data_IF_665542376897
#
_entry.id   IF_665542376897
#
_cell.length_a   1.000
_cell.length_b   1.000
_cell.length_c   1.000
_cell.angle_alpha   90.00
_cell.angle_beta   90.00
_cell.angle_gamma   90.00
#
_symmetry.space_group_name_H-M   'P 1'
#
loop_
_entity.id
_entity.type
_entity.pdbx_description
1 polymer ?
#
# COMPACT_ATOMS: atom_id res chain seq x y z
N UNK A 1 -28.87 1.76 7.71
CA UNK A 1 -28.92 0.58 7.99
C UNK A 1 -27.54 0.69 8.22
N UNK A 2 -26.79 0.05 9.33
CA UNK A 2 -25.52 0.01 9.44
C UNK A 2 -25.14 -1.40 9.26
N UNK A 3 -24.08 -1.05 8.59
CA UNK A 3 -23.27 -2.38 8.27
C UNK A 3 -23.04 -3.33 9.31
N UNK A 4 -23.47 -4.58 9.31
CA UNK A 4 -22.99 -5.26 10.64
C UNK A 4 -21.44 -6.06 10.20
N UNK A 5 -21.37 -6.27 9.25
CA UNK A 5 -20.31 -6.52 8.55
C UNK A 5 -19.55 -5.71 7.95
N UNK A 6 -17.98 -5.91 8.10
CA UNK A 6 -16.75 -5.25 7.10
C UNK A 6 -15.91 -6.40 6.93
N UNK A 7 -16.44 -6.47 5.40
CA UNK A 7 -15.56 -7.28 4.55
C UNK A 7 -14.25 -6.57 3.92
N UNK A 8 -13.06 -7.67 4.07
CA UNK A 8 -11.67 -6.80 3.66
C UNK A 8 -11.31 -8.47 2.75
N UNK A 9 -11.54 -7.76 1.51
CA UNK A 9 -10.64 -8.71 0.69
C UNK A 9 -9.28 -8.47 0.20
N UNK A 10 -8.45 -9.63 0.27
CA UNK A 10 -7.02 -9.68 -0.06
C UNK A 10 -6.79 -10.66 -1.04
N UNK A 11 -6.31 -9.74 -2.50
CA UNK A 11 -5.68 -10.70 -3.78
C UNK A 11 -4.63 -11.09 -3.71
N UNK A 12 -4.06 -12.28 -4.03
CA UNK A 12 -3.19 -12.98 -4.23
C UNK A 12 -1.64 -12.02 -4.93
N UNK A 13 -2.20 -11.04 -5.83
CA UNK A 13 -0.94 -10.06 -5.81
C UNK A 13 -1.01 -8.52 -5.40
N UNK A 14 -1.34 -8.44 -4.19
CA UNK A 14 -1.61 -7.37 -3.20
C UNK A 14 -0.64 -6.45 -3.53
N UNK A 15 -1.14 -4.99 -3.55
CA UNK A 15 -0.48 -4.36 -3.68
C UNK A 15 -0.35 -2.91 -3.08
N UNK A 16 1.05 -2.77 -2.01
CA UNK A 16 1.33 -2.31 -1.52
C UNK A 16 1.07 -0.76 -1.60
N UNK A 17 1.91 -0.38 -2.74
CA UNK A 17 1.57 1.43 -3.26
C UNK A 17 0.08 1.62 -3.61
N UNK A 18 -0.80 0.97 -3.86
CA UNK A 18 -2.09 1.62 -4.37
C UNK A 18 -2.94 1.04 -2.92
N UNK A 19 -3.05 0.68 -1.90
CA UNK A 19 -3.31 0.31 -0.68
C UNK A 19 -3.22 1.43 -0.10
N UNK A 20 -1.78 1.93 0.02
CA UNK A 20 -1.20 3.02 0.87
C UNK A 20 -1.92 4.31 0.69
N UNK A 21 -1.31 4.47 -0.54
CA UNK A 21 -1.85 5.74 -1.73
C UNK A 21 -3.71 5.67 -1.72
N UNK A 22 -4.16 4.95 -1.78
CA UNK A 22 -5.63 5.14 -1.81
C UNK A 22 -6.63 5.25 0.34
N UNK A 23 -5.46 4.84 0.77
CA UNK A 23 -5.76 5.07 2.41
C UNK A 23 -4.97 6.42 3.00
N UNK A 24 -4.13 6.86 2.16
CA UNK A 24 -3.18 8.10 2.52
C UNK A 24 -4.24 9.10 3.47
N UNK A 25 -4.81 9.75 2.78
CA UNK A 25 -5.37 10.81 3.51
C UNK A 25 -6.04 10.12 4.90
N UNK A 26 -7.05 8.91 5.04
CA UNK A 26 -7.33 8.46 6.17
C UNK A 26 -6.20 8.78 6.96
N UNK A 27 -4.86 7.70 7.21
CA UNK A 27 -3.67 7.76 7.73
C UNK A 27 -3.42 8.88 8.25
N UNK A 28 -2.86 10.38 7.48
CA UNK A 28 -2.37 11.41 8.16
C UNK A 28 -3.64 12.34 8.23
N UNK A 29 -5.11 12.39 8.08
CA UNK A 29 -5.85 13.05 8.57
C UNK A 29 -5.97 13.26 9.99
N UNK A 30 -5.70 12.11 11.14
CA UNK A 30 -5.93 12.33 12.32
C UNK A 30 -4.31 12.75 13.02
N UNK A 31 -3.80 12.48 12.58
CA UNK A 31 -2.24 13.17 13.10
C UNK A 31 -1.78 14.50 12.92
N UNK A 32 -2.70 15.29 12.91
CA UNK A 32 -2.57 16.85 12.67
C UNK A 32 -2.49 17.48 14.85
N UNK A 33 -1.47 17.56 14.73
CA UNK A 33 -0.85 18.23 16.45
C UNK A 33 -0.55 19.31 16.22
N UNK A 34 -0.64 20.29 16.43
CA UNK A 34 -0.56 21.94 17.42
C UNK A 34 1.11 21.97 16.51
N UNK A 35 1.86 20.85 17.39
CA UNK A 35 3.25 20.91 16.31
C UNK A 35 3.70 20.77 14.69
N UNK A 36 2.28 20.16 14.10
CA UNK A 36 2.72 19.78 13.09
C UNK A 36 2.18 21.40 12.44
N UNK A 37 1.71 21.87 12.39
CA UNK A 37 1.27 23.08 12.01
C UNK A 37 2.46 24.13 11.52
N UNK A 38 3.29 24.13 12.38
CA UNK A 38 4.42 25.27 11.95
C UNK A 38 5.53 24.34 11.34
N UNK A 39 5.57 23.17 11.48
CA UNK A 39 6.47 22.29 10.51
C UNK A 39 5.89 22.04 8.87
N UNK A 40 4.70 22.27 9.29
CA UNK A 40 3.90 22.26 7.58
C UNK A 40 4.13 24.06 7.11
N UNK A 41 3.97 24.61 7.89
CA UNK A 41 4.56 26.26 6.79
C UNK A 41 5.79 26.41 7.02
N UNK A 42 6.69 25.49 7.36
CA UNK A 42 8.20 25.64 7.16
C UNK A 42 8.16 24.54 6.08
N UNK A 43 7.72 23.42 5.64
CA UNK A 43 7.66 22.37 4.41
C UNK A 43 7.08 23.27 3.65
N UNK A 44 6.21 24.13 3.49
CA UNK A 44 5.30 24.44 2.26
C UNK A 44 6.53 25.69 2.00
N UNK A 45 7.16 26.91 2.27
CA UNK A 45 8.13 27.55 2.48
C UNK A 45 9.58 26.56 1.69
N UNK A 46 10.11 25.51 2.01
CA UNK A 46 11.27 25.33 1.15
C UNK A 46 10.41 24.59 0.17
N UNK A 47 9.46 24.43 0.16
CA UNK A 47 8.51 23.33 -1.09
C UNK A 47 8.12 24.69 -2.28
N UNK A 48 8.31 25.88 -2.11
CA UNK A 48 8.77 27.48 -2.88
C UNK A 48 9.91 27.25 -2.94
N UNK A 49 10.62 27.72 -2.36
CA UNK A 49 12.30 27.12 -2.57
C UNK A 49 12.64 26.37 -3.77
N UNK A 50 12.36 25.21 -4.04
CA UNK A 50 12.67 24.41 -4.24
C UNK A 50 11.68 24.38 -5.93
N UNK A 51 10.93 24.90 -6.00
CA UNK A 51 9.89 25.07 -7.41
C UNK A 51 10.87 26.52 -7.86
N UNK A 52 11.24 27.33 -6.81
CA UNK A 52 12.04 28.79 -7.54
C UNK A 52 13.35 28.03 -8.40
N UNK A 53 14.27 26.76 -7.76
CA UNK A 53 15.16 26.36 -8.20
C UNK A 53 14.94 25.82 -9.44
N UNK A 54 13.94 24.98 -9.51
CA UNK A 54 13.32 23.94 -10.66
C UNK A 54 12.61 25.43 -11.66
N UNK A 55 12.20 25.94 -11.55
CA UNK A 55 12.15 27.24 -12.34
C UNK A 55 13.00 27.82 -13.25
N UNK A 56 14.44 28.04 -12.29
CA UNK A 56 15.53 28.73 -13.05
C UNK A 56 16.50 27.76 -14.03
N UNK A 57 16.15 26.34 -14.36
CA UNK A 57 17.01 25.46 -14.93
C UNK A 57 16.59 25.72 -16.37
N UNK A 58 17.23 25.80 -17.31
CA UNK A 58 17.42 26.44 -18.23
C UNK A 58 16.61 25.36 -19.37
N UNK A 59 16.35 24.13 -19.17
CA UNK A 59 16.16 23.11 -19.36
C UNK A 59 14.52 23.04 -19.34
N UNK A 60 14.06 23.29 -18.05
CA UNK A 60 12.45 23.55 -17.70
C UNK A 60 12.16 24.47 -17.94
N UNK A 61 12.73 25.88 -17.99
CA UNK A 61 11.64 26.94 -18.65
C UNK A 61 11.82 27.33 -20.67
N UNK A 62 12.49 25.98 -21.07
CA UNK A 62 12.80 25.77 -22.47
C UNK A 62 11.89 24.95 -22.68
N UNK A 63 11.37 24.13 -21.90
CA UNK A 63 10.86 23.35 -22.13
C UNK A 63 9.14 23.75 -22.14
N UNK A 64 9.04 24.37 -21.16
CA UNK A 64 7.83 25.30 -20.70
C UNK A 64 7.14 26.11 -21.67
N UNK A 65 8.30 26.79 -22.47
CA UNK A 65 7.90 27.88 -23.59
C UNK A 65 7.73 26.82 -24.71
N UNK A 66 8.49 25.83 -25.29
CA UNK A 66 7.55 24.99 -25.91
C UNK A 66 6.81 24.26 -26.04
N UNK A 67 5.83 24.21 -24.86
CA UNK A 67 4.66 23.47 -24.36
C UNK A 67 3.60 24.49 -24.66
N UNK A 68 3.91 25.98 -24.02
CA UNK A 68 3.11 26.80 -24.03
C UNK A 68 3.08 27.22 -25.95
N UNK A 69 3.87 27.38 -26.64
CA UNK A 69 3.77 27.17 -28.28
C UNK A 69 3.02 26.13 -28.38
N UNK A 70 3.19 25.10 -28.32
CA UNK A 70 1.94 23.84 -28.66
C UNK A 70 0.78 24.15 -28.67
N UNK A 71 0.84 24.20 -27.19
CA UNK A 71 -0.96 25.03 -27.13
C UNK A 71 -1.59 25.75 -27.71
N UNK A 72 -1.16 27.37 -27.95
CA UNK A 72 -1.34 28.34 -28.68
C UNK A 72 -1.37 28.08 -29.70
N UNK A 73 -0.68 27.15 -30.04
CA UNK A 73 -1.48 26.29 -31.85
C UNK A 73 -2.26 25.59 -31.98
N UNK A 74 -2.76 25.00 -30.86
CA UNK A 74 -4.18 24.10 -31.03
C UNK A 74 -5.36 24.96 -30.72
N UNK A 75 -4.77 26.06 -29.79
CA UNK A 75 -6.37 27.27 -28.73
C UNK A 75 -5.15 28.60 -28.60
N UNK A 76 -6.28 29.33 -29.12
CA UNK A 76 -5.42 30.73 -29.01
C UNK A 76 -5.86 31.51 -27.75
N UNK A 77 -5.63 31.42 -26.78
CA UNK A 77 -5.50 31.80 -25.17
C UNK A 77 -4.21 32.11 -24.49
N UNK A 78 -4.85 33.47 -23.82
CA UNK A 78 -3.75 34.37 -23.14
C UNK A 78 -3.31 33.25 -21.85
N UNK A 79 -2.47 32.33 -22.08
CA UNK A 79 -2.04 31.32 -20.96
C UNK A 79 -0.85 31.25 -21.22
N UNK A 80 -0.40 30.65 -19.98
CA UNK A 80 1.48 29.87 -19.94
C UNK A 80 1.05 28.53 -19.38
N UNK A 81 2.23 27.78 -19.84
CA UNK A 81 2.06 26.53 -19.17
C UNK A 81 3.65 26.49 -18.60
N UNK A 82 3.12 26.51 -16.95
CA UNK A 82 4.56 26.13 -16.25
C UNK A 82 4.32 25.03 -15.18
N UNK A 83 6.20 24.40 -14.82
CA UNK A 83 6.39 23.42 -14.53
C UNK A 83 6.42 23.42 -13.52
N UNK A 84 5.76 22.52 -12.48
CA UNK A 84 6.26 22.79 -10.81
C UNK A 84 6.35 21.09 -10.12
N UNK A 85 6.90 21.41 -9.15
CA UNK A 85 6.94 19.80 -7.99
C UNK A 85 5.51 19.89 -7.55
N UNK A 86 5.11 18.38 -7.64
CA UNK A 86 3.93 17.91 -7.07
C UNK A 86 3.79 18.18 -5.89
N UNK A 87 4.65 18.32 -4.62
CA UNK A 87 4.96 18.40 -3.45
C UNK A 87 4.22 19.83 -3.04
N UNK A 88 3.98 21.18 -4.03
CA UNK A 88 4.10 22.09 -3.75
C UNK A 88 1.97 22.33 -4.10
N UNK A 89 1.57 21.26 -5.20
CA UNK A 89 0.51 21.34 -5.06
C UNK A 89 -0.53 20.54 -4.39
N UNK A 90 0.24 19.29 -4.29
CA UNK A 90 -0.77 18.17 -3.18
C UNK A 90 -0.46 17.87 -1.75
N UNK A 91 0.63 18.52 -1.61
CA UNK A 91 1.16 18.76 -0.34
C UNK A 91 1.77 17.53 0.14
N UNK A 92 2.89 17.40 1.44
CA UNK A 92 4.09 16.84 1.18
C UNK A 92 3.52 15.30 1.83
N UNK A 93 2.21 14.51 2.47
CA UNK A 93 2.21 13.38 2.17
C UNK A 93 2.02 12.60 1.17
N UNK A 94 1.44 13.57 0.10
CA UNK A 94 1.22 12.91 -1.32
C UNK A 94 2.79 12.09 -2.36
N UNK A 95 3.34 12.51 -1.47
CA UNK A 95 4.71 11.95 -1.90
C UNK A 95 5.40 10.81 -1.48
N UNK A 96 4.94 10.70 0.22
CA UNK A 96 5.39 9.66 0.95
C UNK A 96 5.02 7.85 0.14
N UNK A 97 6.18 7.15 0.79
CA UNK A 97 5.90 5.53 0.17
C UNK A 97 6.67 5.01 1.44
N UNK A 98 6.12 4.04 1.97
CA UNK A 98 6.32 3.40 2.58
C UNK A 98 7.54 2.32 2.30
N UNK A 99 8.80 1.89 2.94
CA UNK A 99 10.16 1.22 2.78
C UNK A 99 10.23 0.86 3.76
N UNK A 100 11.51 -0.62 3.23
CA UNK A 100 11.23 -1.32 4.79
C UNK A 100 12.73 -1.38 4.69
N UNK A 101 13.83 -0.71 6.07
CA UNK A 101 14.75 -0.20 6.35
C UNK A 101 15.36 -1.67 7.19
N UNK A 102 16.74 -2.34 7.36
CA UNK A 102 17.72 -2.88 8.31
C UNK A 102 17.66 -1.75 9.64
N UNK A 103 17.57 -1.97 10.61
CA UNK A 103 18.45 -1.45 11.95
C UNK A 103 19.57 -1.14 11.78
N UNK A 104 19.86 -2.16 11.43
CA UNK A 104 21.71 -2.13 11.24
C UNK A 104 22.03 -1.46 9.78
N UNK A 105 21.40 -1.37 9.09
CA UNK A 105 21.80 -0.27 8.38
C UNK A 105 22.09 1.06 8.59
N UNK A 106 23.36 1.81 8.67
CA UNK A 106 23.72 3.07 9.26
C UNK A 106 23.92 3.95 8.06
N UNK A 107 23.98 3.24 6.67
CA UNK A 107 24.18 3.95 5.71
C UNK A 107 22.94 4.80 5.07
N UNK A 108 21.97 4.48 5.67
CA UNK A 108 20.46 4.72 5.21
C UNK A 108 20.20 4.48 3.49
N UNK A 109 20.45 3.31 3.23
CA UNK A 109 20.04 2.40 2.02
C UNK A 109 18.64 2.32 2.43
N UNK A 110 17.71 2.82 1.29
CA UNK A 110 16.32 2.21 0.97
C UNK A 110 16.64 1.25 0.34
N UNK A 111 16.81 0.06 1.04
CA UNK A 111 16.33 -0.87 -0.04
C UNK A 111 14.98 -0.38 -0.88
N UNK A 112 15.45 -1.35 -1.97
CA UNK A 112 13.62 -1.29 -2.97
C UNK A 112 13.36 -2.40 -2.68
N UNK A 113 12.44 -2.18 -1.41
CA UNK A 113 11.87 -3.38 -1.20
C UNK A 113 11.98 -4.51 -1.29
N UNK A 114 12.93 -5.87 -0.56
CA UNK A 114 13.71 -6.78 -0.57
C UNK A 114 12.58 -7.77 -0.86
N UNK A 115 12.42 -8.49 -2.13
CA UNK A 115 11.38 -9.61 -2.71
C UNK A 115 10.04 -9.14 -2.23
N UNK A 116 9.26 -9.41 -2.92
CA UNK A 116 7.69 -9.19 -3.43
C UNK A 116 7.17 -9.62 -1.86
N UNK A 117 7.82 -10.83 -1.62
CA UNK A 117 7.01 -11.34 -0.11
C UNK A 117 7.13 -10.30 0.97
N UNK A 118 8.13 -9.43 1.10
CA UNK A 118 8.49 -8.27 2.07
C UNK A 118 7.04 -7.16 1.99
N UNK A 119 7.45 -6.91 0.39
CA UNK A 119 6.31 -6.07 0.39
C UNK A 119 4.47 -6.64 0.75
N UNK A 120 4.28 -7.50 0.37
CA UNK A 120 3.02 -8.67 0.50
C UNK A 120 3.13 -8.12 2.41
N UNK A 121 4.41 -8.84 3.43
CA UNK A 121 3.78 -8.73 4.48
C UNK A 121 4.05 -7.43 5.14
N UNK A 122 4.41 -5.97 4.45
CA UNK A 122 4.04 -4.75 4.73
C UNK A 122 2.57 -4.44 4.17
N UNK A 123 2.01 -4.43 3.39
CA UNK A 123 0.84 -4.62 2.89
C UNK A 123 -0.29 -4.95 3.88
N UNK A 124 0.17 -6.59 4.33
CA UNK A 124 -0.53 -6.97 5.39
C UNK A 124 -0.44 -6.34 6.57
N UNK A 125 0.53 -5.76 6.62
CA UNK A 125 0.83 -4.89 8.10
C UNK A 125 -0.05 -3.50 8.43
N UNK A 126 -0.25 -3.36 6.61
CA UNK A 126 -0.83 -1.84 6.80
C UNK A 126 -2.33 -1.95 6.77
N UNK A 127 -2.91 -2.94 5.85
CA UNK A 127 -4.35 -3.30 5.84
C UNK A 127 -4.91 -3.76 7.51
N UNK A 128 -3.87 -4.44 8.42
CA UNK A 128 -4.39 -4.29 9.91
C UNK A 128 -4.80 -3.64 10.43
N UNK A 129 -3.64 -2.56 10.37
CA UNK A 129 -3.88 -1.33 11.13
C UNK A 129 -5.07 -0.75 10.45
N UNK A 130 -4.91 -0.38 8.90
CA UNK A 130 -6.15 0.03 8.77
C UNK A 130 -7.53 -0.83 9.45
N UNK A 131 -7.90 -1.97 9.07
CA UNK A 131 -9.68 -2.15 9.52
C UNK A 131 -9.17 -1.67 10.70
N UNK A 132 -8.17 -2.07 12.02
CA UNK A 132 -8.27 -1.42 13.34
C UNK A 132 -8.55 -0.27 13.43
N UNK A 133 -8.02 0.63 12.71
CA UNK A 133 -8.53 1.84 13.02
C UNK A 133 -9.83 2.67 12.47
N UNK A 134 -9.91 2.00 11.36
CA UNK A 134 -10.66 2.89 10.56
C UNK A 134 -12.17 2.45 10.47
N UNK A 135 -12.19 1.06 10.80
CA UNK A 135 -13.46 0.17 10.98
C UNK A 135 -14.17 0.53 12.22
N UNK A 136 -14.93 1.79 11.81
CA UNK A 136 -15.77 2.91 12.51
C UNK A 136 -16.91 2.54 13.23
N UNK A 137 -17.60 1.34 12.73
CA UNK A 137 -18.87 0.95 13.48
C UNK A 137 -18.63 -0.28 13.86
N UNK A 138 -17.76 -0.83 14.71
CA UNK A 138 -16.88 -2.09 15.21
C UNK A 138 -17.47 -3.02 14.55
N UNK A 139 -17.93 -2.99 13.56
CA UNK A 139 -18.61 -3.97 12.14
C UNK A 139 -17.75 -5.44 12.58
N UNK A 140 -18.46 -6.53 12.67
CA UNK A 140 -17.58 -7.73 12.63
C UNK A 140 -16.51 -7.79 10.94
N UNK A 141 -15.46 -7.45 11.49
CA UNK A 141 -14.44 -7.91 9.63
C UNK A 141 -14.31 -9.30 9.49
N UNK A 142 -14.23 -9.57 8.22
CA UNK A 142 -14.52 -10.87 7.60
C UNK A 142 -13.51 -10.77 6.41
N UNK A 143 -12.13 -11.42 6.59
CA UNK A 143 -11.12 -11.68 5.59
C UNK A 143 -11.78 -12.61 4.43
N UNK A 144 -11.37 -11.94 3.50
CA UNK A 144 -11.72 -12.90 2.10
C UNK A 144 -10.10 -13.06 1.41
N UNK A 145 -9.39 -14.14 1.69
CA UNK A 145 -8.29 -14.26 1.56
C UNK A 145 -7.46 -14.97 0.46
N UNK A 146 -6.95 -14.57 -0.49
CA UNK A 146 -6.71 -16.28 -2.00
C UNK A 146 -5.46 -15.97 -2.20
N UNK A 147 -4.76 -16.92 -2.11
CA UNK A 147 -4.04 -17.60 -2.72
C UNK A 147 -2.42 -16.44 -1.76
N UNK A 148 -3.14 -16.21 -0.67
CA UNK A 148 -1.46 -15.72 0.38
C UNK A 148 -0.39 -15.92 0.34
N UNK A 149 0.18 -17.49 0.40
CA UNK A 149 1.26 -17.94 -0.37
C UNK A 149 1.99 -17.29 -1.43
N UNK A 150 1.21 -16.82 -2.36
CA UNK A 150 2.25 -16.54 -3.75
C UNK A 150 3.02 -15.20 -3.69
N UNK A 151 3.96 -15.40 -4.52
CA UNK A 151 5.44 -15.25 -4.00
C UNK A 151 6.05 -15.14 -2.48
N UNK A 152 5.62 -15.92 -1.60
CA UNK A 152 6.12 -16.07 -0.33
C UNK A 152 7.37 -16.92 -0.36
N UNK A 153 8.37 -16.86 0.42
CA UNK A 153 9.11 -18.03 0.60
C UNK A 153 8.72 -18.76 2.20
N UNK A 154 8.47 -20.25 1.65
CA UNK A 154 8.37 -21.09 2.76
C UNK A 154 8.07 -20.83 4.61
N UNK A 155 9.43 -20.43 4.59
CA UNK A 155 9.11 -19.36 6.12
C UNK A 155 8.12 -18.30 6.53
N UNK A 156 7.94 -17.46 5.44
CA UNK A 156 7.01 -16.34 5.34
C UNK A 156 5.53 -17.12 5.75
N UNK A 157 5.25 -18.09 4.70
CA UNK A 157 3.86 -19.04 4.98
C UNK A 157 3.66 -19.31 6.13
N UNK A 158 4.96 -19.76 6.38
CA UNK A 158 4.57 -20.41 8.09
C UNK A 158 4.13 -19.11 9.28
N UNK A 159 4.94 -18.41 9.03
CA UNK A 159 5.28 -17.21 9.47
C UNK A 159 3.98 -16.17 9.36
N UNK A 160 3.16 -15.85 8.22
CA UNK A 160 1.70 -15.65 8.08
C UNK A 160 0.38 -16.92 8.35
N UNK A 161 0.57 -18.21 8.81
CA UNK A 161 -0.32 -18.85 9.10
C UNK A 161 -0.16 -18.42 10.76
N UNK A 162 0.84 -18.53 11.19
CA UNK A 162 0.89 -17.80 12.64
C UNK A 162 0.04 -16.46 12.57
N UNK A 163 0.06 -15.77 12.06
CA UNK A 163 -0.49 -14.38 12.31
C UNK A 163 -1.89 -14.49 11.80
N UNK A 164 -2.59 -15.56 11.21
CA UNK A 164 -3.55 -15.86 10.22
C UNK A 164 -4.56 -16.38 11.43
N UNK A 165 -4.10 -17.05 12.24
CA UNK A 165 -4.59 -18.49 12.89
C UNK A 165 -5.03 -17.53 15.05
N UNK A 166 -3.70 -16.98 14.60
CA UNK A 166 -3.51 -16.57 16.27
C UNK A 166 -3.61 -15.18 16.46
N UNK A 167 -3.93 -14.16 15.40
CA UNK A 167 -4.25 -13.04 15.70
C UNK A 167 -5.84 -12.56 15.60
N UNK A 168 -6.42 -11.57 16.62
CA UNK A 168 -7.69 -11.75 17.08
C UNK A 168 -8.19 -10.52 15.84
N UNK A 169 -7.68 -9.96 15.26
CA UNK A 169 -7.91 -9.27 13.90
C UNK A 169 -8.66 -10.52 12.80
N UNK A 170 -8.07 -11.87 12.48
CA UNK A 170 -8.46 -12.59 11.53
C UNK A 170 -9.58 -13.94 12.81
N UNK A 171 -10.15 -13.22 13.48
CA UNK A 171 -11.17 -14.47 13.90
C UNK A 171 -12.08 -15.37 12.99
N UNK A 172 -12.27 -14.10 12.23
CA UNK A 172 -13.12 -14.51 11.02
C UNK A 172 -12.76 -14.47 9.82
N UNK A 173 -12.10 -15.22 9.09
CA UNK A 173 -11.24 -15.31 7.91
C UNK A 173 -11.81 -16.40 7.23
N UNK A 174 -11.90 -16.03 5.24
CA UNK A 174 -12.23 -17.52 4.68
C UNK A 174 -10.71 -17.01 3.40
N UNK A 175 -9.83 -18.48 3.66
CA UNK A 175 -8.84 -18.44 2.81
C UNK A 175 -8.60 -19.66 1.74
N UNK A 176 -8.53 -19.31 0.71
CA UNK A 176 -8.09 -20.36 -0.55
C UNK A 176 -6.49 -20.12 -0.63
N UNK A 177 -5.78 -21.49 -0.42
CA UNK A 177 -4.30 -21.57 -0.34
C UNK A 177 -4.19 -22.97 -1.31
N UNK A 178 -3.40 -23.63 -1.68
CA UNK A 178 -2.64 -24.78 -2.54
C UNK A 178 -1.68 -25.08 -1.43
N UNK A 179 -1.18 -24.61 -0.49
CA UNK A 179 0.45 -24.24 0.75
C UNK A 179 0.08 -25.21 1.69
N UNK A 180 0.83 -26.27 1.91
CA UNK A 180 0.46 -26.78 3.00
C UNK A 180 0.86 -25.93 4.32
N UNK A 181 2.08 -25.26 4.16
CA UNK A 181 2.70 -24.25 5.20
C UNK A 181 1.54 -23.40 5.43
N UNK A 182 0.45 -22.88 4.80
CA UNK A 182 -0.48 -22.08 5.20
C UNK A 182 -1.50 -22.37 6.63
N UNK A 183 -1.37 -23.72 6.27
CA UNK A 183 -2.58 -24.44 7.46
C UNK A 183 -1.16 -24.93 8.58
N UNK A 184 0.02 -24.40 8.96
CA UNK A 184 1.21 -24.74 9.74
C UNK A 184 0.08 -24.53 10.96
N UNK A 185 -0.52 -23.57 11.52
CA UNK A 185 -1.47 -23.35 12.86
C UNK A 185 -2.71 -23.47 12.75
N UNK A 186 -3.15 -24.22 11.89
CA UNK A 186 -4.62 -23.96 11.54
C UNK A 186 -5.64 -24.76 12.93
N UNK A 187 -5.87 -23.83 14.22
CA UNK A 187 -6.53 -24.70 14.73
C UNK A 187 -7.98 -23.61 14.90
N UNK A 188 -8.82 -24.95 15.23
CA UNK A 188 -10.58 -24.39 15.25
C UNK A 188 -11.12 -24.08 13.74
N UNK A 189 -11.02 -24.56 12.93
CA UNK A 189 -11.11 -23.94 11.53
C UNK A 189 -11.68 -25.07 10.98
N UNK A 190 -12.03 -24.78 9.86
CA UNK A 190 -12.75 -26.28 9.10
C UNK A 190 -12.17 -26.30 7.51
N UNK A 191 -11.49 -27.28 6.99
CA UNK A 191 -10.90 -27.40 6.07
C UNK A 191 -12.14 -28.10 5.09
N UNK A 192 -12.02 -27.23 4.00
CA UNK A 192 -13.00 -27.68 2.43
C UNK A 192 -11.82 -27.45 1.66
N UNK A 193 -11.84 -29.07 1.18
CA UNK A 193 -11.19 -29.56 0.07
C UNK A 193 -12.16 -29.54 -1.35
N UNK A 194 -11.47 -28.95 -1.81
CA UNK A 194 -12.10 -29.15 -3.53
C UNK A 194 -11.41 -29.82 -4.56
N UNK A 195 -12.25 -30.72 -5.03
CA UNK A 195 -11.11 -31.85 -5.52
C UNK A 195 -12.51 -31.97 -6.63
N UNK A 196 -11.61 -32.51 -8.37
CA UNK A 196 -12.92 -33.17 -9.23
C UNK A 196 -12.73 -34.23 -8.61
N UNK A 197 -13.55 -35.25 -9.01
CA UNK A 197 -13.73 -36.72 -8.43
C UNK A 197 -13.37 -37.27 -9.70
N UNK A 198 -13.07 -37.17 -11.24
CA UNK A 198 -12.95 -37.48 -12.48
C UNK A 198 -11.34 -37.72 -12.56
N UNK A 199 -10.50 -37.00 -11.58
CA UNK A 199 -8.96 -37.22 -11.81
C UNK A 199 -8.62 -38.44 -11.36
N UNK A 200 -7.88 -39.27 -12.74
CA UNK A 200 -7.64 -40.62 -12.28
C UNK A 200 -5.79 -40.53 -10.79
N UNK A 201 -6.22 -41.08 -10.14
CA UNK A 201 -4.86 -41.10 -9.23
C UNK A 201 -3.84 -42.14 -9.78
N UNK A 202 -2.67 -41.62 -10.38
CA UNK A 202 -1.66 -42.45 -10.65
C UNK A 202 -1.05 -42.59 -9.58
N UNK A 203 -0.99 -44.25 -8.98
CA UNK A 203 -0.45 -44.55 -8.08
C UNK A 203 0.84 -44.72 -8.33
N UNK A 204 1.73 -44.26 -7.97
CA UNK A 204 3.34 -44.61 -8.16
C UNK A 204 3.49 -45.82 -7.18
N UNK A 205 4.05 -46.88 -7.27
CA UNK A 205 4.69 -47.62 -6.59
C UNK A 205 5.78 -47.54 -6.29
#
# INVERSE_FOLDING_TARGET
MDKLFHVVYIDPLIDLDKIFVTNRKRIFSRTKTQSDGQVLEDIDSLAEQINEKIASMDSVSDFQNILTNEYKGLKSEDISIVLRSEIVINGVFNDLQPYIVKNTDTNGRLYPTSGDGRKKMLAYSLLNHLTKEFNSNKAISIFLIEEPENSLHRSMQISLSKQLFNQEIYDYFVMSTHSSEMLYEMDKATLIRLSNEDKVIAKSH
#
